data_IF_240869623419
#
_entry.id   IF_240869623419
#
_cell.length_a   1.000
_cell.length_b   1.000
_cell.length_c   1.000
_cell.angle_alpha   90.00
_cell.angle_beta   90.00
_cell.angle_gamma   90.00
#
_symmetry.space_group_name_H-M   'P 1'
#
loop_
_entity.id
_entity.type
_entity.pdbx_description
1 polymer ?
#
# COMPACT_ATOMS: atom_id res chain seq x y z
N UNK A 1 -32.22 27.25 3.54
CA UNK A 1 -30.55 26.94 4.22
C UNK A 1 -30.26 25.74 4.58
N UNK A 2 -29.33 25.15 3.84
CA UNK A 2 -27.97 24.30 3.93
C UNK A 2 -27.36 24.31 4.98
N UNK A 3 -27.58 22.67 4.99
CA UNK A 3 -26.62 21.61 4.05
C UNK A 3 -25.10 21.93 4.93
N UNK A 4 -24.40 20.97 4.81
CA UNK A 4 -23.01 20.94 5.44
C UNK A 4 -23.02 20.97 6.62
N UNK A 5 -22.80 19.66 7.41
CA UNK A 5 -22.01 19.19 8.54
C UNK A 5 -21.39 17.80 8.20
N UNK A 6 -21.44 17.32 6.98
CA UNK A 6 -20.44 16.06 6.81
C UNK A 6 -19.20 16.39 7.46
N UNK A 7 -18.91 16.58 8.64
CA UNK A 7 -17.55 16.30 9.34
C UNK A 7 -16.87 15.28 8.51
N UNK A 8 -15.55 15.52 7.63
CA UNK A 8 -14.81 14.92 7.16
C UNK A 8 -13.89 14.00 8.09
N UNK A 9 -14.06 12.58 7.92
CA UNK A 9 -13.32 11.48 7.92
C UNK A 9 -11.99 11.18 7.43
N UNK A 10 -11.46 12.78 7.04
CA UNK A 10 -10.18 12.25 6.43
C UNK A 10 -9.03 11.12 7.60
N UNK A 11 -9.51 9.83 7.57
CA UNK A 11 -8.79 9.09 8.66
C UNK A 11 -8.16 8.11 8.01
N UNK A 12 -9.02 6.97 7.93
CA UNK A 12 -8.97 5.82 7.57
C UNK A 12 -9.36 5.71 5.69
N UNK A 13 -9.28 4.98 5.13
CA UNK A 13 -10.05 4.38 4.36
C UNK A 13 -10.93 3.81 5.14
N UNK A 14 -12.77 4.19 4.01
CA UNK A 14 -13.41 3.41 4.09
C UNK A 14 -13.89 1.80 5.13
N UNK A 15 -14.51 1.69 6.20
CA UNK A 15 -14.05 0.61 6.88
C UNK A 15 -14.07 -0.65 6.12
N UNK A 16 -14.51 -0.86 4.79
CA UNK A 16 -14.17 -1.76 3.79
C UNK A 16 -12.72 -1.84 3.29
N UNK A 17 -12.28 -0.71 3.31
CA UNK A 17 -10.74 -0.87 3.02
C UNK A 17 -9.86 -1.33 4.16
N UNK A 18 -10.45 -1.11 5.32
CA UNK A 18 -9.21 -1.20 5.90
C UNK A 18 -9.82 -3.04 6.37
N UNK A 19 -11.00 -3.34 5.89
CA UNK A 19 -11.46 -5.04 5.97
C UNK A 19 -10.46 -5.66 4.82
N UNK A 20 -9.92 -5.44 3.65
CA UNK A 20 -9.78 -5.42 2.66
C UNK A 20 -8.22 -5.71 2.74
N UNK A 21 -8.15 -4.88 3.83
CA UNK A 21 -6.27 -4.58 3.54
C UNK A 21 -5.95 -5.53 5.28
N UNK A 22 -6.66 -6.28 5.79
CA UNK A 22 -6.62 -7.16 6.88
C UNK A 22 -6.80 -8.37 5.68
N UNK A 23 -7.80 -8.33 5.25
CA UNK A 23 -7.96 -9.77 4.63
C UNK A 23 -6.91 -9.91 3.53
N UNK A 24 -6.05 -9.17 2.79
CA UNK A 24 -4.68 -8.73 2.34
C UNK A 24 -3.81 -9.78 3.20
N UNK A 25 -3.49 -8.99 4.10
CA UNK A 25 -2.67 -9.66 5.71
C UNK A 25 -2.93 -11.28 6.01
N UNK A 26 -4.13 -11.75 5.99
CA UNK A 26 -3.96 -13.04 5.77
C UNK A 26 -4.17 -13.82 5.14
N UNK A 27 -3.73 -13.53 3.81
CA UNK A 27 -3.90 -14.24 3.01
C UNK A 27 -2.17 -14.54 3.00
N UNK A 28 -1.45 -13.62 3.04
CA UNK A 28 -0.25 -13.51 3.71
C UNK A 28 0.18 -15.13 4.57
N UNK A 29 -0.62 -14.64 5.87
CA UNK A 29 -0.41 -15.66 6.40
C UNK A 29 -0.55 -17.22 6.39
N UNK A 30 -1.82 -16.87 5.38
CA UNK A 30 -1.77 -18.28 4.65
C UNK A 30 -0.88 -18.81 3.89
N UNK A 31 0.37 -17.97 3.37
CA UNK A 31 1.16 -18.89 2.18
C UNK A 31 0.53 -18.45 0.84
N UNK A 32 -0.35 -17.65 0.54
CA UNK A 32 -1.32 -17.03 -0.27
C UNK A 32 -0.73 -15.98 -1.21
N UNK A 33 0.41 -15.74 -1.26
CA UNK A 33 1.53 -14.68 -1.26
C UNK A 33 0.88 -14.10 -3.09
N UNK A 34 0.82 -14.78 -4.28
CA UNK A 34 0.11 -14.28 -4.78
C UNK A 34 -1.24 -13.16 -5.24
N UNK A 35 -2.25 -14.34 -4.38
CA UNK A 35 -3.61 -13.35 -4.29
C UNK A 35 -3.25 -12.17 -3.14
N UNK A 36 -2.49 -12.35 -2.18
CA UNK A 36 -1.76 -11.27 -1.16
C UNK A 36 -1.27 -9.77 -1.91
N UNK A 37 -0.64 -10.66 -3.21
CA UNK A 37 0.27 -9.54 -3.60
C UNK A 37 -0.78 -8.85 -4.51
N UNK A 38 -1.52 -9.18 -4.91
CA UNK A 38 -3.31 -8.92 -6.12
C UNK A 38 -4.04 -7.98 -5.32
N UNK A 39 -4.44 -8.37 -4.24
CA UNK A 39 -5.27 -7.39 -3.54
C UNK A 39 -4.07 -6.18 -2.69
N UNK A 40 -3.21 -6.70 -2.29
CA UNK A 40 -2.91 -5.39 -1.75
C UNK A 40 -2.35 -4.29 -2.95
N UNK A 41 -1.90 -4.61 -3.73
CA UNK A 41 -1.87 -4.01 -5.31
C UNK A 41 -3.21 -3.19 -5.77
N UNK A 42 -4.07 -3.84 -5.59
CA UNK A 42 -5.56 -3.28 -5.95
C UNK A 42 -6.17 -2.14 -5.14
N UNK A 43 -6.19 -2.50 -3.59
CA UNK A 43 -6.21 -1.56 -2.47
C UNK A 43 -5.51 0.21 -3.33
N UNK A 44 -3.93 -0.26 -3.24
CA UNK A 44 -2.87 0.83 -3.51
C UNK A 44 -3.39 1.72 -5.02
N UNK A 45 -3.99 0.64 -5.62
CA UNK A 45 -4.35 1.18 -7.06
C UNK A 45 -5.72 2.03 -6.87
N UNK A 46 -7.08 1.66 -5.88
CA UNK A 46 -8.20 1.62 -5.99
C UNK A 46 -8.41 3.46 -5.52
N UNK A 47 -7.42 3.49 -4.54
CA UNK A 47 -7.76 3.99 -2.67
C UNK A 47 -7.29 5.77 -3.78
N UNK A 48 -7.73 6.88 -2.66
CA UNK A 48 -7.08 8.33 -3.17
C UNK A 48 -5.90 8.44 -2.82
N UNK A 49 -4.91 9.36 -2.89
CA UNK A 49 -3.59 9.78 -2.42
C UNK A 49 -3.50 9.86 -0.78
N UNK A 50 -3.37 9.10 -0.18
CA UNK A 50 -3.16 8.66 1.19
C UNK A 50 -2.11 7.61 1.61
N UNK A 51 -1.60 8.22 2.91
CA UNK A 51 -0.53 7.49 3.41
C UNK A 51 -1.04 5.87 3.49
N UNK A 52 -2.35 5.53 3.39
CA UNK A 52 -2.99 3.86 3.62
C UNK A 52 -2.60 3.48 2.70
N UNK A 53 -2.85 4.10 0.96
CA UNK A 53 -2.55 4.00 -0.04
C UNK A 53 -1.19 3.51 -0.19
N UNK A 54 -0.10 4.37 0.38
CA UNK A 54 1.66 3.62 -0.23
C UNK A 54 1.49 2.87 0.94
N UNK A 55 0.86 2.70 1.96
CA UNK A 55 1.38 1.36 3.22
C UNK A 55 0.48 -0.25 1.73
N UNK A 56 -0.14 0.08 1.33
CA UNK A 56 -0.92 -1.00 1.22
C UNK A 56 0.40 -1.58 -0.76
N UNK A 57 0.69 -0.40 -1.39
CA UNK A 57 1.40 -0.68 -2.50
C UNK A 57 2.64 -1.19 -2.20
N UNK A 58 3.55 -0.55 -0.60
CA UNK A 58 4.71 -0.65 -0.10
C UNK A 58 4.67 -2.70 0.34
N UNK A 59 3.37 -2.87 0.49
CA UNK A 59 3.03 -4.69 1.01
C UNK A 59 3.19 -4.94 -0.23
N UNK A 60 2.25 -4.80 -1.38
CA UNK A 60 2.61 -5.42 -2.14
C UNK A 60 4.26 -5.77 -3.11
N UNK A 61 4.45 -4.35 -2.85
CA UNK A 61 6.08 -4.56 -3.29
C UNK A 61 7.05 -5.52 -2.54
N UNK A 62 7.02 -5.19 -1.28
CA UNK A 62 7.59 -6.31 -0.22
C UNK A 62 7.23 -7.68 -0.45
N UNK A 63 6.13 -8.25 -1.03
CA UNK A 63 5.92 -9.75 -1.26
C UNK A 63 6.33 -10.23 -2.43
N UNK A 64 6.12 -9.32 -3.74
CA UNK A 64 6.70 -9.12 -5.10
C UNK A 64 8.29 -9.55 -5.12
N UNK A 65 8.80 -8.97 -4.09
CA UNK A 65 10.71 -9.16 -3.71
C UNK A 65 10.78 -10.71 -2.69
N UNK A 66 10.26 -10.31 -1.69
CA UNK A 66 10.38 -11.79 -0.44
C UNK A 66 9.88 -13.00 -0.79
N UNK A 67 8.69 -13.27 -1.14
CA UNK A 67 7.87 -14.07 -1.67
C UNK A 67 8.01 -14.85 -2.76
N UNK A 68 7.47 -13.98 -3.90
CA UNK A 68 7.21 -14.23 -5.35
C UNK A 68 8.92 -14.29 -5.97
N UNK A 69 9.68 -13.33 -5.22
CA UNK A 69 10.93 -13.06 -5.86
C UNK A 69 10.91 -12.84 -7.58
N UNK A 70 10.37 -11.91 -7.84
CA UNK A 70 9.95 -11.03 -8.46
C UNK A 70 10.18 -9.65 -8.47
N UNK A 71 11.71 -9.39 -8.45
CA UNK A 71 12.53 -7.93 -8.55
C UNK A 71 11.77 -6.83 -9.39
N UNK A 72 11.47 -7.40 -10.37
CA UNK A 72 10.82 -6.60 -11.59
C UNK A 72 9.22 -6.27 -11.40
N UNK A 73 8.54 -6.99 -11.04
CA UNK A 73 6.76 -6.55 -10.06
C UNK A 73 7.53 -5.58 -9.11
N UNK A 74 8.16 -6.00 -7.63
CA UNK A 74 8.50 -5.24 -6.77
C UNK A 74 8.93 -3.93 -7.07
N UNK A 75 9.86 -3.60 -8.19
CA UNK A 75 10.37 -2.66 -8.34
C UNK A 75 9.05 -1.74 -9.20
N UNK A 76 8.61 -2.47 -9.71
CA UNK A 76 6.96 -1.74 -10.78
C UNK A 76 6.37 -0.83 -9.84
N UNK A 77 5.93 -1.83 -8.66
CA UNK A 77 4.83 -1.02 -7.75
C UNK A 77 5.46 0.03 -6.63
N UNK A 78 7.00 -0.29 -6.11
CA UNK A 78 7.64 0.37 -5.19
C UNK A 78 8.02 1.92 -5.53
N UNK A 79 8.08 2.02 -7.44
CA UNK A 79 8.12 2.88 -7.64
C UNK A 79 7.11 4.00 -7.26
N UNK A 80 5.97 3.28 -7.58
CA UNK A 80 4.79 4.53 -7.60
C UNK A 80 4.30 4.75 -6.01
N UNK A 81 5.33 4.23 -5.17
CA UNK A 81 5.30 5.27 -3.52
C UNK A 81 6.04 5.72 -3.64
N UNK A 82 6.77 6.25 -4.79
CA UNK A 82 7.78 7.52 -4.86
C UNK A 82 7.37 8.57 -5.56
N UNK A 83 5.78 8.63 -6.24
CA UNK A 83 5.21 9.42 -7.16
C UNK A 83 5.54 10.89 -6.20
N UNK A 84 5.36 12.21 -6.66
CA UNK A 84 5.16 13.29 -5.77
C UNK A 84 4.21 13.55 -5.04
N UNK A 85 3.13 13.25 -5.59
CA UNK A 85 1.84 13.48 -4.59
C UNK A 85 1.82 12.82 -3.56
N UNK A 86 2.91 11.56 -3.04
CA UNK A 86 3.05 11.25 -1.73
C UNK A 86 3.88 11.81 -0.81
N UNK A 87 4.35 12.92 -1.24
CA UNK A 87 5.55 13.43 -1.22
C UNK A 87 5.45 13.90 0.39
N UNK A 88 4.26 14.35 0.97
CA UNK A 88 4.17 14.83 2.04
C UNK A 88 2.87 14.13 3.06
N UNK A 89 2.83 12.75 2.34
CA UNK A 89 2.13 12.01 2.91
C UNK A 89 2.96 10.57 3.84
N UNK A 90 4.07 10.48 3.23
CA UNK A 90 5.02 10.13 4.00
C UNK A 90 6.05 10.34 4.65
N UNK A 91 5.62 9.84 6.56
CA UNK A 91 6.46 9.53 7.71
C UNK A 91 8.09 9.19 7.44
N UNK A 92 8.62 9.73 7.91
CA UNK A 92 10.09 9.18 8.24
C UNK A 92 10.13 7.77 8.37
N UNK A 93 9.31 6.86 8.72
CA UNK A 93 9.18 5.79 9.35
C UNK A 93 9.12 4.98 7.81
N UNK A 94 7.90 5.24 7.33
CA UNK A 94 7.24 4.77 5.71
C UNK A 94 8.30 5.04 4.38
N UNK A 95 9.01 6.28 4.79
CA UNK A 95 10.26 6.50 3.83
C UNK A 95 11.66 5.18 3.70
N UNK A 96 11.63 5.24 5.00
CA UNK A 96 12.77 3.94 5.74
C UNK A 96 12.22 2.88 4.80
N UNK A 97 10.85 2.30 5.03
CA UNK A 97 10.35 1.05 4.99
C UNK A 97 10.38 0.97 3.29
N UNK A 98 10.40 2.26 2.33
CA UNK A 98 10.27 2.31 1.17
C UNK A 98 11.97 1.82 0.23
N UNK A 99 12.77 2.42 1.46
CA UNK A 99 13.96 2.93 1.10
C UNK A 99 15.06 1.19 1.08
N UNK A 100 14.36 0.78 2.15
CA UNK A 100 14.69 -0.75 2.74
C UNK A 100 14.95 -1.37 1.62
N UNK A 101 13.42 -1.03 1.19
CA UNK A 101 12.34 -2.39 -0.10
C UNK A 101 13.60 -2.25 -1.23
N UNK A 102 13.63 -1.13 -1.19
CA UNK A 102 14.40 -0.96 -2.92
C UNK A 102 15.61 -1.68 -2.65
N UNK A 103 16.82 -0.93 -1.31
CA UNK A 103 17.62 -1.88 -1.41
C UNK A 103 17.91 -3.17 -1.56
N UNK A 104 17.02 -3.67 -1.03
CA UNK A 104 16.64 -5.40 -1.32
C UNK A 104 16.37 -5.96 -3.06
N UNK A 105 16.41 -4.95 -3.63
CA UNK A 105 16.21 -5.25 -5.10
C UNK A 105 17.65 -5.25 -5.66
N UNK A 106 18.44 -4.74 -5.26
CA UNK A 106 19.68 -4.48 -5.90
C UNK A 106 20.60 -5.81 -5.74
#
# INVERSE_FOLDING_TARGET
>A
MENKLQSEEASVGSSNDLADYLAAGDLVLAGKYEDAYRKFREIGERLPPTAFRVRALLRAGEIASQYLRDPNRAREVLTRCLQPEYAALIDETLRESIQRSFQALE
#
